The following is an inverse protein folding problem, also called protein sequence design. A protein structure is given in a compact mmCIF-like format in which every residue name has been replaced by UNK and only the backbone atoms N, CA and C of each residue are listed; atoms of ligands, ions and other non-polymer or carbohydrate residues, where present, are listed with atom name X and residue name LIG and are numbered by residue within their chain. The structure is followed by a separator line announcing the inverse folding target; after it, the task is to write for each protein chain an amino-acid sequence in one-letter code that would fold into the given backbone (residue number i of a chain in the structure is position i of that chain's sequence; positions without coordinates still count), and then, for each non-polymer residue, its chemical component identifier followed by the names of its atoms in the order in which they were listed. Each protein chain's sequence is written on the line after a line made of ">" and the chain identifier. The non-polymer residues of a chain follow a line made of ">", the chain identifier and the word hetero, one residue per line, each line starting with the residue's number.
data_IF_144336606529
#
_entry.id   IF_144336606529
#
_cell.length_a   1.000
_cell.length_b   1.000
_cell.length_c   1.000
_cell.angle_alpha   90.00
_cell.angle_beta   90.00
_cell.angle_gamma   90.00
#
_symmetry.space_group_name_H-M   'P 1'
#
loop_
_entity.id
_entity.type
_entity.pdbx_description
1 polymer ?
#
# COMPACT_ATOMS: atom_id res chain seq x y z
N UNK A 1 16.23 -18.42 -19.56
CA UNK A 1 15.35 -17.56 -21.11
C UNK A 1 13.75 -17.86 -19.99
N UNK A 2 13.46 -16.96 -19.66
CA UNK A 2 12.14 -16.33 -18.84
C UNK A 2 11.14 -16.47 -20.01
N UNK A 3 9.95 -17.32 -19.19
CA UNK A 3 8.53 -18.01 -19.97
C UNK A 3 7.59 -16.82 -20.17
N UNK A 4 8.23 -15.78 -21.02
CA UNK A 4 7.40 -14.55 -21.37
C UNK A 4 6.70 -14.46 -22.84
N UNK A 5 7.24 -15.06 -23.45
CA UNK A 5 7.77 -15.18 -25.14
C UNK A 5 5.75 -15.72 -25.90
N UNK A 6 5.03 -16.25 -25.14
CA UNK A 6 4.08 -16.92 -25.68
C UNK A 6 2.91 -16.29 -25.19
N UNK A 7 2.45 -15.20 -24.51
CA UNK A 7 0.52 -14.94 -23.95
C UNK A 7 0.87 -13.81 -25.41
N UNK A 8 0.44 -13.96 -26.53
CA UNK A 8 -0.17 -12.82 -27.15
C UNK A 8 -1.16 -11.97 -26.45
N UNK A 9 -1.15 -10.86 -26.62
CA UNK A 9 -2.12 -9.74 -25.86
C UNK A 9 -3.42 -9.97 -26.63
N UNK A 10 -4.11 -10.63 -25.84
CA UNK A 10 -5.68 -10.90 -26.12
C UNK A 10 -6.23 -9.50 -26.71
N UNK A 11 -6.72 -9.51 -27.71
CA UNK A 11 -7.47 -8.57 -28.35
C UNK A 11 -8.87 -8.33 -28.36
N UNK A 12 -9.24 -7.23 -27.35
CA UNK A 12 -11.06 -7.17 -26.67
C UNK A 12 -11.23 -6.12 -27.72
N UNK A 13 -10.68 -5.96 -28.71
CA UNK A 13 -11.30 -4.86 -29.73
C UNK A 13 -11.80 -3.32 -29.12
N UNK A 14 -11.48 -3.23 -27.80
CA UNK A 14 -11.36 -1.73 -26.78
C UNK A 14 -9.75 -1.25 -27.65
N UNK A 15 -10.14 0.29 -27.39
CA UNK A 15 -9.21 1.17 -27.17
C UNK A 15 -8.27 1.14 -25.89
N UNK A 16 -6.69 1.21 -26.26
CA UNK A 16 -5.96 1.31 -24.84
C UNK A 16 -6.41 2.34 -24.17
N UNK A 17 -6.69 2.57 -22.72
CA UNK A 17 -6.66 4.00 -22.56
C UNK A 17 -5.51 5.23 -22.18
N UNK A 18 -4.34 4.26 -21.94
CA UNK A 18 -3.00 4.90 -21.69
C UNK A 18 -2.39 5.18 -22.84
N UNK A 19 -2.63 4.83 -24.25
CA UNK A 19 -1.77 4.75 -25.80
C UNK A 19 -1.10 6.00 -25.75
N UNK A 20 -2.27 7.09 -25.24
CA UNK A 20 -1.60 8.82 -25.35
C UNK A 20 -0.80 9.26 -24.51
N UNK A 21 -0.29 7.95 -23.04
CA UNK A 21 0.47 8.54 -21.95
C UNK A 21 1.83 8.01 -21.95
N UNK A 22 1.90 6.64 -22.33
CA UNK A 22 3.17 5.68 -22.56
C UNK A 22 3.00 4.68 -24.07
N UNK A 23 4.12 5.39 -24.63
CA UNK A 23 4.08 4.56 -26.13
C UNK A 23 4.59 2.96 -26.27
N UNK A 24 4.90 2.48 -24.82
CA UNK A 24 5.44 1.11 -24.81
C UNK A 24 4.23 0.26 -25.08
N UNK A 25 4.04 -0.79 -25.83
CA UNK A 25 3.04 -1.76 -25.64
C UNK A 25 2.41 -2.31 -24.37
N UNK A 26 1.48 -2.31 -24.06
CA UNK A 26 0.45 -2.93 -23.14
C UNK A 26 1.18 -4.33 -23.31
N UNK A 27 0.97 -5.17 -22.25
CA UNK A 27 0.94 -6.35 -22.10
C UNK A 27 -0.70 -6.88 -22.39
N UNK A 28 -1.68 -6.77 -21.56
CA UNK A 28 -2.91 -6.54 -21.65
C UNK A 28 -3.62 -4.98 -21.60
N UNK A 29 -4.38 -4.42 -21.47
CA UNK A 29 -5.45 -3.47 -21.19
C UNK A 29 -7.04 -3.41 -21.24
N UNK A 30 -7.55 -3.03 -20.42
CA UNK A 30 -9.13 -3.05 -20.42
C UNK A 30 -10.03 -1.71 -20.29
N UNK A 31 -10.82 -1.33 -20.39
CA UNK A 31 -11.96 0.01 -20.64
C UNK A 31 -11.17 1.02 -19.69
N UNK A 32 -10.47 0.20 -18.39
CA UNK A 32 -10.18 1.39 -17.19
C UNK A 32 -8.65 1.43 -16.71
N UNK A 33 -8.10 0.54 -17.71
CA UNK A 33 -6.80 0.21 -17.50
C UNK A 33 -5.43 -0.37 -18.37
N UNK A 34 -4.41 -0.50 -18.41
CA UNK A 34 -3.72 -0.86 -18.95
C UNK A 34 -2.60 -1.72 -17.87
N UNK A 35 -1.59 -2.80 -18.35
CA UNK A 35 -1.02 -3.56 -17.74
C UNK A 35 0.52 -3.34 -18.68
N UNK A 36 1.54 -2.83 -18.00
CA UNK A 36 2.49 -3.29 -18.91
C UNK A 36 3.82 -4.18 -18.41
N UNK A 37 4.33 -5.02 -18.92
CA UNK A 37 5.39 -5.90 -18.47
C UNK A 37 7.13 -5.22 -18.94
N UNK A 38 7.71 -5.06 -17.89
CA UNK A 38 8.82 -4.29 -18.37
C UNK A 38 9.65 -3.83 -16.85
N UNK A 39 10.93 -3.26 -16.85
CA UNK A 39 11.35 -2.32 -16.18
C UNK A 39 10.63 -1.19 -15.60
N UNK A 40 10.05 -0.87 -14.42
CA UNK A 40 9.08 0.07 -14.43
C UNK A 40 9.85 1.61 -14.50
N UNK A 41 10.73 1.64 -13.82
CA UNK A 41 11.75 3.19 -14.20
C UNK A 41 11.58 3.05 -15.50
N UNK A 42 11.80 2.20 -16.61
CA UNK A 42 12.05 2.54 -17.91
C UNK A 42 10.62 3.03 -18.32
N UNK A 43 9.37 2.68 -18.08
CA UNK A 43 8.44 2.52 -18.38
C UNK A 43 7.46 4.24 -17.68
N UNK A 44 8.33 4.36 -16.59
CA UNK A 44 7.66 5.64 -16.02
C UNK A 44 8.51 6.78 -16.51
N UNK A 45 9.36 6.90 -17.61
CA UNK A 45 10.22 7.81 -18.11
C UNK A 45 9.42 8.25 -19.27
N UNK A 46 8.40 7.19 -19.81
CA UNK A 46 7.51 7.80 -20.71
C UNK A 46 6.15 8.28 -20.24
N UNK A 47 5.54 8.28 -19.14
CA UNK A 47 5.05 8.80 -18.22
C UNK A 47 5.29 10.74 -18.97
N UNK A 48 4.02 11.26 -19.09
CA UNK A 48 4.31 12.62 -18.73
C UNK A 48 4.43 13.47 -17.18
N UNK A 49 4.76 14.22 -17.00
CA UNK A 49 4.89 14.97 -16.01
C UNK A 49 3.57 15.38 -15.27
N UNK A 50 3.16 15.40 -14.00
CA UNK A 50 2.02 15.89 -13.17
C UNK A 50 0.92 14.99 -14.08
N UNK A 51 1.02 13.99 -14.48
CA UNK A 51 -0.23 13.31 -15.23
C UNK A 51 -0.77 12.18 -14.22
N UNK A 52 0.21 11.82 -12.97
CA UNK A 52 -0.68 10.96 -12.43
C UNK A 52 -1.17 11.23 -11.14
N UNK A 53 -2.78 10.91 -10.84
CA UNK A 53 -3.01 11.03 -9.42
C UNK A 53 -2.56 10.33 -8.12
N UNK A 54 -2.55 9.07 -8.11
CA UNK A 54 -2.19 8.15 -7.63
C UNK A 54 -1.24 7.28 -8.18
N UNK A 55 -0.03 6.81 -7.16
CA UNK A 55 0.94 5.89 -7.33
C UNK A 55 0.87 4.95 -6.14
N UNK A 56 0.65 3.59 -6.34
CA UNK A 56 0.44 2.51 -5.04
C UNK A 56 1.26 1.51 -5.46
N UNK A 57 2.15 1.31 -4.43
CA UNK A 57 3.28 0.09 -4.29
C UNK A 57 4.00 -0.76 -3.55
N UNK A 58 4.14 -1.72 -3.75
CA UNK A 58 4.76 -2.46 -2.90
C UNK A 58 5.92 -3.23 -3.40
N UNK A 59 6.86 -2.82 -3.14
CA UNK A 59 8.25 -2.90 -3.62
C UNK A 59 9.05 -4.14 -2.57
N UNK A 60 9.92 -4.80 -3.66
CA UNK A 60 10.22 -6.18 -3.20
C UNK A 60 10.97 -5.56 -1.38
N UNK A 61 10.67 -6.12 -0.31
CA UNK A 61 11.63 -5.60 0.91
C UNK A 61 12.99 -6.10 0.61
N UNK A 62 13.41 -5.51 1.52
CA UNK A 62 15.23 -5.78 2.13
C UNK A 62 15.23 -7.12 2.50
N UNK A 63 14.80 -8.08 2.75
CA UNK A 63 14.42 -9.83 3.34
C UNK A 63 15.90 -10.20 3.44
N UNK A 64 16.15 -10.81 4.14
CA UNK A 64 17.41 -11.80 4.36
C UNK A 64 17.63 -12.63 3.81
N UNK A 65 16.59 -13.65 3.10
CA UNK A 65 16.55 -14.26 2.23
C UNK A 65 16.45 -13.92 1.08
N UNK A 66 17.24 -14.10 -0.06
CA UNK A 66 16.81 -13.30 -1.40
C UNK A 66 15.66 -14.31 -2.06
N UNK A 67 15.01 -13.88 -3.08
CA UNK A 67 13.53 -14.01 -3.43
C UNK A 67 14.00 -14.46 -5.36
N UNK A 68 13.27 -14.77 -6.05
CA UNK A 68 13.78 -15.08 -7.41
C UNK A 68 13.39 -13.86 -7.84
N UNK A 69 12.48 -13.23 -8.36
CA UNK A 69 12.88 -11.89 -8.17
C UNK A 69 13.46 -10.92 -8.02
N UNK A 70 14.56 -11.22 -7.20
CA UNK A 70 15.88 -10.40 -6.47
C UNK A 70 15.25 -9.70 -5.35
N UNK A 71 16.01 -9.20 -4.36
CA UNK A 71 15.75 -8.12 -3.23
C UNK A 71 16.98 -7.54 -2.90
N UNK A 72 17.19 -6.10 -2.42
CA UNK A 72 18.33 -5.61 -2.22
C UNK A 72 18.46 -5.51 -0.94
N UNK A 73 19.97 -5.34 -0.58
CA UNK A 73 20.06 -5.69 0.85
C UNK A 73 19.58 -4.40 1.67
N UNK A 74 19.56 -4.59 3.23
CA UNK A 74 18.60 -3.49 3.96
C UNK A 74 19.60 -1.96 3.73
N UNK A 75 20.63 -2.22 3.77
CA UNK A 75 22.22 -0.77 3.83
C UNK A 75 22.00 -0.07 2.60
N UNK A 76 21.59 -1.01 1.33
CA UNK A 76 21.42 -0.22 0.19
C UNK A 76 20.33 -0.23 -0.35
N UNK A 77 18.96 -0.60 0.58
CA UNK A 77 17.79 -0.40 -0.09
C UNK A 77 17.23 0.83 -0.74
N UNK A 78 17.91 2.01 0.51
CA UNK A 78 17.11 3.56 0.42
C UNK A 78 18.18 4.13 -0.75
N UNK A 79 19.38 4.11 -1.07
CA UNK A 79 19.90 4.05 -2.32
C UNK A 79 18.88 4.01 -3.70
N UNK A 80 18.16 2.31 -3.66
CA UNK A 80 17.85 2.23 -5.14
C UNK A 80 16.68 2.24 -4.64
N UNK A 81 15.94 2.73 -3.92
CA UNK A 81 14.54 2.97 -3.77
C UNK A 81 14.13 4.76 -4.47
N UNK A 82 15.44 5.55 -3.79
CA UNK A 82 15.62 6.29 -4.30
C UNK A 82 15.42 6.90 -5.69
N UNK A 83 16.02 6.29 -6.48
CA UNK A 83 16.20 5.92 -8.33
C UNK A 83 14.65 5.75 -8.50
N UNK A 84 13.63 5.69 -8.01
CA UNK A 84 12.05 5.28 -8.05
C UNK A 84 11.41 6.70 -7.56
N UNK A 85 12.00 7.55 -6.47
CA UNK A 85 11.47 8.38 -6.22
C UNK A 85 11.05 9.71 -6.71
N UNK A 86 12.30 10.02 -7.42
CA UNK A 86 12.72 11.17 -8.28
C UNK A 86 11.35 10.95 -9.51
N UNK A 87 11.22 9.92 -10.30
CA UNK A 87 10.30 9.60 -11.03
C UNK A 87 8.67 9.89 -10.21
N UNK A 88 8.21 9.19 -9.22
CA UNK A 88 7.23 9.39 -8.45
C UNK A 88 6.70 10.39 -8.72
N UNK A 89 8.02 11.43 -8.02
CA UNK A 89 7.87 13.05 -7.77
C UNK A 89 7.35 13.87 -9.08
N UNK A 90 7.89 13.33 -10.44
CA UNK A 90 8.24 14.45 -11.39
C UNK A 90 6.39 13.45 -12.15
N UNK A 91 6.19 12.44 -12.01
CA UNK A 91 5.13 12.33 -12.67
C UNK A 91 3.52 12.50 -11.93
N UNK A 92 3.85 12.26 -10.48
CA UNK A 92 2.74 12.71 -9.71
C UNK A 92 2.22 13.93 -9.95
N UNK A 93 0.77 14.50 -10.12
CA UNK A 93 -0.06 16.12 -9.71
C UNK A 93 0.34 16.59 -8.44
N UNK A 94 0.42 17.60 -8.37
CA UNK A 94 0.45 18.48 -7.44
C UNK A 94 -0.68 17.80 -6.03
N UNK A 95 -1.67 17.50 -6.36
CA UNK A 95 -2.23 16.95 -5.20
C UNK A 95 -2.40 15.37 -5.39
N UNK A 96 -1.65 14.97 -6.13
CA UNK A 96 -1.09 13.55 -6.13
C UNK A 96 -0.55 13.24 -4.77
N UNK A 97 -0.79 11.53 -4.97
CA UNK A 97 -0.30 10.59 -3.68
C UNK A 97 0.36 9.55 -4.26
N UNK A 98 1.43 9.01 -3.50
CA UNK A 98 2.39 7.93 -3.05
C UNK A 98 1.95 6.98 -2.37
N UNK A 99 1.32 6.04 -2.42
CA UNK A 99 1.65 5.26 -1.07
C UNK A 99 2.40 3.58 -1.33
N UNK A 100 2.70 3.15 -0.18
CA UNK A 100 3.69 2.68 -0.44
C UNK A 100 3.78 1.76 1.01
N UNK A 101 2.97 0.04 0.30
CA UNK A 101 3.40 -0.72 1.39
C UNK A 101 5.20 -1.12 1.91
N UNK A 102 5.06 -1.14 2.84
CA UNK A 102 6.73 -1.89 3.15
C UNK A 102 6.80 -2.59 4.56
N UNK A 103 6.87 -3.80 4.15
CA UNK A 103 7.54 -4.93 5.69
C UNK A 103 8.82 -4.31 6.73
N UNK A 104 9.04 -4.68 7.72
CA UNK A 104 10.07 -4.60 7.94
C UNK A 104 10.95 -6.23 7.94
N UNK A 105 12.51 -5.81 8.26
CA UNK A 105 12.91 -7.44 8.49
C UNK A 105 13.86 -7.26 9.96
N UNK A 106 14.79 -8.36 9.91
CA UNK A 106 15.57 -8.09 10.76
C UNK A 106 17.15 -8.34 10.23
N UNK A 107 18.05 -8.10 11.21
CA UNK A 107 19.63 -7.99 10.98
C UNK A 107 19.60 -9.63 11.50
N UNK A 108 20.67 -10.24 10.39
CA UNK A 108 20.69 -11.64 10.32
C UNK A 108 21.61 -12.16 11.60
N UNK A 109 21.42 -13.14 11.86
CA UNK A 109 21.98 -13.82 12.96
C UNK A 109 21.58 -13.01 14.61
N UNK A 110 20.72 -12.05 14.89
CA UNK A 110 20.39 -11.49 15.76
C UNK A 110 19.19 -11.01 15.93
N UNK A 111 18.09 -11.15 17.16
CA UNK A 111 16.75 -10.86 17.07
C UNK A 111 16.26 -8.87 16.54
N UNK A 112 17.55 -8.46 16.85
CA UNK A 112 17.37 -6.84 16.17
C UNK A 112 16.60 -6.85 14.76
N UNK A 113 15.74 -5.65 15.27
CA UNK A 113 15.18 -4.95 13.72
C UNK A 113 16.32 -4.23 12.85
N UNK A 114 16.25 -4.89 11.28
CA UNK A 114 16.67 -3.76 10.25
C UNK A 114 15.70 -2.18 10.46
N UNK A 115 16.35 -0.74 10.89
CA UNK A 115 16.01 0.53 10.35
C UNK A 115 15.75 0.57 9.45
N UNK A 116 16.14 0.18 7.96
CA UNK A 116 16.04 0.35 6.80
C UNK A 116 14.57 0.96 6.22
N UNK A 117 13.29 0.36 7.13
CA UNK A 117 12.10 0.76 6.62
C UNK A 117 11.88 2.40 6.60
N UNK A 118 12.57 3.01 8.08
CA UNK A 118 12.39 3.86 8.98
C UNK A 118 13.15 5.10 7.87
N UNK A 119 14.48 4.77 7.77
CA UNK A 119 15.07 5.04 7.33
C UNK A 119 15.16 5.93 5.43
N UNK A 120 14.55 5.12 4.87
CA UNK A 120 13.14 5.07 3.94
C UNK A 120 12.31 6.54 4.27
N UNK A 121 11.56 5.90 4.81
CA UNK A 121 10.57 7.41 5.36
C UNK A 121 11.15 8.54 5.74
N UNK A 122 12.50 8.61 6.44
CA UNK A 122 13.00 9.83 6.50
C UNK A 122 13.42 10.38 5.27
N UNK A 123 14.44 9.49 4.24
CA UNK A 123 14.85 10.19 2.89
C UNK A 123 13.38 10.69 1.78
N UNK A 124 12.59 9.99 2.33
CA UNK A 124 10.98 10.23 1.05
C UNK A 124 10.72 11.81 1.78
N UNK A 125 10.48 11.63 3.18
CA UNK A 125 10.11 12.86 3.85
C UNK A 125 10.82 14.32 3.28
N UNK A 126 11.92 13.75 3.13
CA UNK A 126 12.57 15.46 2.36
C UNK A 126 12.13 15.62 1.00
N UNK A 127 11.69 14.80 0.40
CA UNK A 127 11.04 15.24 -1.19
C UNK A 127 9.58 15.52 -1.12
N UNK A 128 8.70 14.78 -0.12
CA UNK A 128 7.30 14.41 -0.14
C UNK A 128 6.98 15.43 1.14
N UNK A 129 5.73 14.74 1.27
CA UNK A 129 5.19 15.81 2.89
C UNK A 129 4.14 14.46 3.30
N UNK A 130 4.83 13.57 3.88
CA UNK A 130 4.22 12.56 4.82
C UNK A 130 2.61 12.91 5.24
N UNK A 131 1.71 12.47 4.90
CA UNK A 131 0.36 12.68 5.11
C UNK A 131 -0.09 11.75 5.66
N UNK A 132 0.56 10.38 6.27
CA UNK A 132 -0.36 9.81 7.18
C UNK A 132 0.55 8.17 6.75
N UNK A 133 0.53 7.53 7.71
CA UNK A 133 0.76 5.59 8.42
C UNK A 133 -0.13 5.50 8.43
N UNK A 134 -0.35 4.25 7.60
CA UNK A 134 -1.26 2.97 7.93
C UNK A 134 -0.48 1.82 8.64
N UNK A 135 -1.11 1.50 9.33
CA UNK A 135 -0.66 -0.38 10.17
C UNK A 135 -1.01 -1.41 9.26
N UNK A 136 -0.89 -2.00 8.25
CA UNK A 136 -1.42 -3.33 8.15
C UNK A 136 -1.18 -4.47 9.40
N UNK A 137 -2.30 -4.59 9.58
CA UNK A 137 -1.92 -5.92 10.60
C UNK A 137 -2.76 -7.17 10.26
N UNK A 138 -2.06 -8.37 10.32
CA UNK A 138 -2.43 -9.43 9.98
C UNK A 138 -2.54 -10.34 10.63
N UNK A 139 -3.66 -10.90 11.11
CA UNK A 139 -4.30 -11.28 12.30
C UNK A 139 -3.84 -12.98 11.87
N UNK A 140 -3.87 -13.68 11.07
CA UNK A 140 -2.96 -14.87 10.04
C UNK A 140 -1.53 -14.84 10.24
N UNK A 141 -1.02 -14.28 10.51
CA UNK A 141 0.27 -13.90 10.22
C UNK A 141 1.09 -15.43 11.07
N UNK A 142 2.13 -16.03 11.04
CA UNK A 142 2.26 -17.17 11.07
C UNK A 142 3.76 -16.39 12.09
N UNK A 143 4.29 -17.15 13.02
CA UNK A 143 5.03 -16.58 14.02
C UNK A 143 6.31 -16.58 13.40
N UNK A 144 6.90 -15.43 13.32
CA UNK A 144 8.10 -14.99 12.29
C UNK A 144 8.80 -14.46 13.30
N UNK A 145 10.26 -13.45 13.44
CA UNK A 145 11.28 -14.92 12.30
C UNK A 145 10.93 -16.27 13.63
N UNK A 146 11.27 -17.42 12.94
CA UNK A 146 10.62 -18.50 13.72
C UNK A 146 11.94 -18.79 14.81
N UNK A 147 13.49 -18.63 14.18
CA UNK A 147 14.56 -18.65 15.27
C UNK A 147 14.11 -17.95 17.05
N UNK A 148 13.66 -16.21 16.56
CA UNK A 148 13.34 -15.66 17.50
C UNK A 148 12.17 -16.03 18.39
N UNK A 149 11.22 -16.33 17.60
CA UNK A 149 9.50 -16.19 17.99
C UNK A 149 9.54 -17.09 18.56
N UNK A 150 9.67 -18.26 18.59
CA UNK A 150 9.15 -20.24 18.18
C UNK A 150 10.08 -20.76 19.31
N UNK A 151 11.87 -20.60 18.51
CA UNK A 151 12.55 -21.37 19.03
C UNK A 151 13.08 -20.81 20.47
N UNK A 152 13.72 -19.60 20.46
CA UNK A 152 14.39 -18.87 21.58
C UNK A 152 13.37 -18.41 22.34
N UNK A 153 12.38 -17.59 21.74
CA UNK A 153 10.70 -17.44 22.53
C UNK A 153 11.42 -15.73 22.96
N UNK A 154 12.15 -14.41 22.28
CA UNK A 154 12.95 -13.90 22.86
C UNK A 154 12.13 -12.93 22.45
N UNK A 155 11.36 -12.54 21.60
CA UNK A 155 10.74 -11.74 20.47
C UNK A 155 8.64 -12.95 20.63
N UNK A 156 7.99 -11.09 20.43
CA UNK A 156 6.69 -11.48 20.09
C UNK A 156 7.06 -12.02 18.04
N UNK A 157 5.94 -12.52 17.55
CA UNK A 157 5.65 -12.07 16.10
C UNK A 157 5.41 -10.86 15.81
N UNK A 158 6.54 -10.82 13.93
CA UNK A 158 5.99 -9.75 13.60
C UNK A 158 4.68 -9.59 12.73
N UNK A 159 3.54 -8.85 12.70
CA UNK A 159 1.99 -8.78 12.68
C UNK A 159 2.10 -7.78 11.77
N UNK A 160 2.54 -6.77 11.38
CA UNK A 160 2.18 -5.61 11.47
C UNK A 160 3.36 -5.01 10.46
N UNK A 161 2.81 -4.73 9.08
CA UNK A 161 3.48 -3.81 8.07
C UNK A 161 3.44 -2.59 7.36
N UNK A 162 3.90 -1.59 7.31
CA UNK A 162 3.47 -0.18 7.01
C UNK A 162 2.68 0.34 5.85
N UNK A 163 2.03 0.91 5.74
CA UNK A 163 1.45 1.53 4.27
C UNK A 163 1.82 3.36 4.70
N UNK A 164 2.99 3.79 4.17
CA UNK A 164 2.93 5.05 4.05
C UNK A 164 2.41 5.77 2.87
N UNK A 165 1.25 6.96 3.33
CA UNK A 165 1.26 7.49 2.56
C UNK A 165 1.77 9.12 2.17
N UNK A 166 2.23 9.20 0.79
CA UNK A 166 2.81 9.90 0.98
C UNK A 166 2.31 11.49 -0.52
N UNK A 167 2.56 12.62 -0.21
CA UNK A 167 2.16 13.63 -1.02
C UNK A 167 2.96 14.39 -1.81
N UNK A 168 3.04 15.03 -2.77
CA UNK A 168 3.55 16.61 -2.98
C UNK A 168 3.33 17.62 -2.69
N UNK A 169 2.03 18.11 -2.04
CA UNK A 169 1.99 19.24 -0.87
C UNK A 169 1.81 18.82 0.12
N UNK A 170 1.00 19.68 0.86
CA UNK A 170 0.66 18.99 2.68
C UNK A 170 -1.15 18.83 2.27
N UNK A 171 -1.18 19.18 0.96
CA UNK A 171 -2.98 19.51 1.22
C UNK A 171 -3.24 18.09 -0.07
N UNK A 172 -3.01 17.13 0.21
CA UNK A 172 -3.59 15.85 -0.80
C UNK A 172 -4.88 15.87 -1.42
N UNK A 173 -5.55 15.85 -2.53
CA UNK A 173 -6.57 15.12 -2.71
C UNK A 173 -7.26 14.18 -2.13
N UNK A 174 -7.72 14.02 -1.27
CA UNK A 174 -8.35 13.10 -0.46
C UNK A 174 -9.99 13.36 0.32
N UNK A 175 -10.81 12.43 0.45
CA UNK A 175 -11.85 12.67 0.93
C UNK A 175 -12.10 11.38 2.35
N UNK A 176 -12.38 11.28 3.25
CA UNK A 176 -12.17 10.49 4.03
C UNK A 176 -13.89 10.29 4.41
N UNK A 177 -14.75 10.79 3.65
CA UNK A 177 -16.23 10.68 3.68
C UNK A 177 -16.62 9.10 2.95
N UNK A 178 -15.72 8.75 1.91
CA UNK A 178 -15.91 8.10 1.23
C UNK A 178 -15.36 6.66 1.48
N UNK A 179 -15.02 6.68 2.96
CA UNK A 179 -14.36 5.11 3.74
C UNK A 179 -14.79 5.20 4.97
N UNK A 180 -16.19 6.25 5.69
CA UNK A 180 -17.26 5.87 6.44
C UNK A 180 -17.03 4.60 7.20
N UNK A 181 -17.08 3.97 8.25
CA UNK A 181 -17.52 2.97 8.75
C UNK A 181 -19.02 2.92 8.89
N UNK A 182 -20.03 1.80 9.90
CA UNK A 182 -21.28 1.94 10.58
C UNK A 182 -20.50 2.42 12.33
N UNK A 183 -21.16 3.25 12.84
CA UNK A 183 -21.29 4.17 13.97
C UNK A 183 -21.24 2.61 15.14
N UNK A 184 -20.53 2.86 16.32
CA UNK A 184 -20.62 2.03 17.10
C UNK A 184 -22.07 2.14 18.06
N UNK A 185 -22.68 0.82 19.05
CA UNK A 185 -23.78 1.05 19.57
C UNK A 185 -23.84 2.28 20.10
N UNK A 186 -22.85 2.94 20.85
CA UNK A 186 -22.45 3.97 21.80
C UNK A 186 -22.44 4.93 21.06
N UNK A 187 -21.83 5.32 19.42
CA UNK A 187 -22.10 6.17 19.20
C UNK A 187 -23.68 6.83 18.96
N UNK A 188 -24.06 5.81 18.18
CA UNK A 188 -25.71 5.76 17.50
C UNK A 188 -26.53 6.22 18.81
N UNK A 189 -26.09 5.70 20.20
CA UNK A 189 -26.73 6.25 21.27
C UNK A 189 -26.63 7.58 21.43
N UNK A 190 -25.88 8.01 21.42
CA UNK A 190 -25.48 9.48 21.13
C UNK A 190 -25.64 10.49 20.46
N UNK A 191 -26.20 9.74 19.73
CA UNK A 191 -26.70 10.68 17.81
C UNK A 191 -28.21 10.83 18.51
N UNK A 192 -28.97 9.23 18.94
CA UNK A 192 -30.79 9.41 19.03
C UNK A 192 -31.06 10.22 20.88
N UNK A 193 -29.84 9.89 21.57
CA UNK A 193 -30.15 10.18 22.87
C UNK A 193 -29.66 11.85 23.31
N UNK A 194 -28.51 12.60 22.35
CA UNK A 194 -28.09 13.38 22.97
C UNK A 194 -26.71 13.04 24.10
N UNK A 195 -25.85 13.48 24.31
CA UNK A 195 -24.65 13.28 25.00
C UNK A 195 -24.61 14.70 26.16
N UNK A 196 -24.74 14.37 27.41
CA UNK A 196 -24.33 14.97 28.68
C UNK A 196 -22.87 15.76 29.10
N UNK A 197 -22.23 16.50 28.48
CA UNK A 197 -20.70 16.75 28.67
C UNK A 197 -20.98 16.79 30.20
N UNK A 198 -19.47 16.09 30.20
CA UNK A 198 -18.70 15.39 31.44
C UNK A 198 -17.04 16.51 31.70
N UNK A 199 -17.25 17.12 32.37
CA UNK A 199 -15.86 17.72 32.45
C UNK A 199 -14.89 16.08 32.25
N UNK A 200 -13.89 16.13 31.09
CA UNK A 200 -12.66 15.15 31.59
C UNK A 200 -11.48 15.87 32.36
N UNK A 201 -10.56 15.10 33.34
CA UNK A 201 -9.55 15.14 33.56
C UNK A 201 -8.70 15.75 32.76
N UNK A 202 -8.41 15.66 31.40
CA UNK A 202 -7.81 16.46 30.41
C UNK A 202 -8.19 17.87 30.47
N UNK A 203 -9.21 17.88 30.50
CA UNK A 203 -10.01 19.52 30.21
C UNK A 203 -10.34 19.99 29.17
N UNK A 204 -10.24 18.93 28.17
CA UNK A 204 -11.11 18.79 26.88
C UNK A 204 -12.33 18.48 27.04
N UNK A 205 -13.27 19.88 26.79
CA UNK A 205 -14.71 19.44 26.97
C UNK A 205 -15.58 19.00 25.41
N UNK A 206 -16.01 17.87 25.72
CA UNK A 206 -16.60 17.37 23.99
C UNK A 206 -17.84 18.29 23.92
N UNK A 207 -18.02 19.15 23.08
CA UNK A 207 -18.90 20.09 22.81
C UNK A 207 -20.44 19.31 22.39
N UNK A 208 -21.53 19.83 22.15
CA UNK A 208 -22.51 19.22 21.20
C UNK A 208 -22.69 18.99 20.21
N UNK A 209 -21.37 19.29 19.30
CA UNK A 209 -21.17 18.88 17.95
C UNK A 209 -20.67 17.42 17.82
N UNK A 210 -20.81 16.69 18.53
CA UNK A 210 -21.26 15.11 18.41
C UNK A 210 -22.07 14.27 18.24
N UNK A 211 -23.44 15.39 18.17
CA UNK A 211 -24.14 14.67 18.50
C UNK A 211 -24.71 14.97 16.66
N UNK A 212 -24.24 15.62 15.21
CA UNK A 212 -24.21 15.95 14.29
C UNK A 212 -24.38 14.18 13.47
N UNK A 213 -24.90 14.05 12.81
CA UNK A 213 -24.98 12.64 12.34
C UNK A 213 -23.88 13.53 10.99
N UNK A 214 -23.23 12.29 10.97
CA UNK A 214 -22.12 12.36 9.64
C UNK A 214 -21.80 11.53 8.53
N UNK A 215 -23.30 10.40 8.69
CA UNK A 215 -23.24 9.15 8.14
C UNK A 215 -22.24 7.98 8.15
N UNK A 216 -21.42 8.16 9.43
CA UNK A 216 -20.94 6.95 9.43
C UNK A 216 -19.64 7.54 10.42
N UNK A 217 -18.82 6.64 11.31
CA UNK A 217 -17.46 6.79 11.89
C UNK A 217 -16.47 6.77 10.98
N UNK A 218 -15.02 8.00 11.21
CA UNK A 218 -13.96 7.46 10.75
C UNK A 218 -13.18 6.41 10.72
N UNK A 219 -12.73 5.53 10.18
CA UNK A 219 -11.58 4.30 10.61
C UNK A 219 -10.42 4.86 10.91
N UNK A 220 -9.97 4.12 11.76
CA UNK A 220 -8.98 4.28 12.39
C UNK A 220 -7.61 3.58 11.35
N UNK A 221 -6.44 4.59 11.16
CA UNK A 221 -5.36 3.88 10.64
C UNK A 221 -4.86 2.96 10.77
N UNK A 222 -5.56 1.60 10.77
CA UNK A 222 -5.13 0.23 11.35
C UNK A 222 -6.03 -0.13 10.21
N UNK A 223 -5.24 -1.37 9.12
CA UNK A 223 -5.68 -2.09 8.52
C UNK A 223 -5.75 -3.13 8.79
N UNK A 224 -6.60 -3.87 9.13
CA UNK A 224 -7.29 -5.24 10.28
C UNK A 224 -7.36 -6.34 8.35
N UNK A 225 -6.40 -6.63 7.64
CA UNK A 225 -7.01 -7.51 6.83
C UNK A 225 -5.88 -8.74 6.81
N UNK A 226 -6.52 -9.71 6.94
CA UNK A 226 -5.48 -11.41 6.60
C UNK A 226 -5.00 -11.55 5.33
N UNK A 227 -4.20 -12.23 4.79
CA UNK A 227 -3.40 -12.14 3.71
C UNK A 227 -3.83 -13.96 3.07
N UNK A 228 -4.08 -14.59 4.15
CA UNK A 228 -4.31 -15.99 3.75
C UNK A 228 -5.71 -16.37 3.73
N UNK A 229 -6.55 -15.58 3.17
CA UNK A 229 -8.07 -15.98 3.10
C UNK A 229 -8.08 -17.04 1.83
N UNK A 230 -8.18 -18.24 1.90
CA UNK A 230 -8.58 -18.99 0.81
C UNK A 230 -9.75 -19.01 0.03
N UNK A 231 -11.16 -17.81 0.90
CA UNK A 231 -12.19 -17.25 0.39
C UNK A 231 -12.14 -16.40 -0.41
N UNK A 232 -10.61 -15.74 -0.94
CA UNK A 232 -10.41 -14.43 -1.96
C UNK A 232 -11.45 -14.45 -3.19
N UNK A 233 -11.77 -13.18 -3.55
CA UNK A 233 -12.05 -12.95 -5.01
C UNK A 233 -10.78 -13.71 -6.06
N UNK A 234 -9.63 -13.07 -5.38
CA UNK A 234 -8.39 -14.00 -6.06
C UNK A 234 -8.48 -14.87 -6.42
N UNK A 235 -8.49 -16.09 -5.31
CA UNK A 235 -8.51 -16.86 -5.54
C UNK A 235 -9.29 -17.89 -5.89
N UNK A 236 -11.05 -17.64 -5.61
CA UNK A 236 -12.00 -17.69 -6.50
C UNK A 236 -11.90 -17.57 -7.93
N UNK A 237 -11.28 -16.65 -8.64
CA UNK A 237 -10.94 -16.85 -9.71
C UNK A 237 -10.22 -17.10 -10.56
N UNK A 238 -8.92 -17.55 -9.67
CA UNK A 238 -7.93 -18.31 -10.44
C UNK A 238 -8.41 -19.60 -10.27
N UNK A 239 -9.31 -20.26 -9.49
CA UNK A 239 -9.85 -21.51 -9.45
C UNK A 239 -10.58 -21.69 -10.62
N UNK A 240 -11.72 -20.43 -11.13
CA UNK A 240 -12.34 -20.61 -11.86
C UNK A 240 -12.33 -20.69 -13.24
N UNK A 241 -11.03 -19.74 -13.41
CA UNK A 241 -10.05 -19.77 -14.81
C UNK A 241 -8.94 -21.15 -14.83
N UNK A 242 -8.72 -21.84 -13.91
CA UNK A 242 -7.64 -22.59 -13.52
C UNK A 242 -6.21 -22.39 -13.51
N UNK A 243 -6.18 -20.66 -13.09
CA UNK A 243 -5.01 -20.13 -12.89
C UNK A 243 -4.17 -20.71 -11.88
N UNK A 244 -2.91 -21.09 -11.47
CA UNK A 244 -2.64 -21.28 -10.66
C UNK A 244 -2.00 -19.94 -10.48
N UNK A 245 -2.23 -19.57 -8.75
CA UNK A 245 -2.60 -18.20 -8.26
C UNK A 245 -0.45 -18.16 -7.90
N UNK A 246 0.28 -17.23 -8.69
CA UNK A 246 1.43 -16.76 -8.10
C UNK A 246 1.76 -16.18 -6.95
N UNK A 247 1.09 -15.89 -6.00
CA UNK A 247 0.94 -15.44 -4.79
C UNK A 247 -0.53 -15.42 -4.28
N UNK A 248 -0.61 -15.89 -2.66
CA UNK A 248 -1.66 -15.58 -2.05
C UNK A 248 -2.25 -13.99 -1.66
N UNK A 249 -1.26 -13.29 -1.66
CA UNK A 249 -1.31 -11.54 -1.32
C UNK A 249 -0.95 -11.07 -2.65
N UNK A 250 -2.07 -10.15 -3.51
CA UNK A 250 -2.47 -9.96 -4.33
C UNK A 250 -1.64 -8.25 -4.60
N UNK A 251 -0.23 -7.94 -3.70
CA UNK A 251 0.28 -7.07 -3.47
C UNK A 251 1.93 -7.34 -3.64
N UNK A 252 2.04 -8.36 -5.15
CA UNK A 252 3.20 -8.62 -5.37
C UNK A 252 3.65 -7.43 -6.93
N UNK A 253 4.98 -6.74 -6.52
CA UNK A 253 5.59 -5.94 -7.32
C UNK A 253 4.99 -4.89 -8.27
N UNK A 254 3.77 -4.72 -7.96
CA UNK A 254 2.90 -3.97 -9.24
C UNK A 254 3.43 -2.76 -8.97
N UNK A 255 3.35 -1.51 -9.48
CA UNK A 255 3.50 -0.18 -9.32
C UNK A 255 2.10 0.11 -10.24
N UNK A 256 0.73 0.60 -9.53
CA UNK A 256 -0.25 0.94 -10.25
C UNK A 256 -0.72 2.30 -10.52
N UNK A 257 -0.42 2.86 -11.71
CA UNK A 257 -1.09 3.89 -11.66
C UNK A 257 -2.41 4.73 -11.76
N UNK A 258 -3.04 5.68 -10.98
CA UNK A 258 -4.37 6.06 -11.21
C UNK A 258 -4.16 7.36 -11.73
N UNK A 259 -4.68 7.63 -13.15
CA UNK A 259 -5.25 8.53 -13.77
C UNK A 259 -7.18 9.09 -13.73
N UNK A 260 -7.40 10.39 -13.37
CA UNK A 260 -8.62 10.73 -12.98
C UNK A 260 -9.21 10.62 -14.82
#
# INVERSE_FOLDING_TARGET
>A
MPFYDTVLPIDLGIENPFESLISAKPYYFTERGSAYLGDAKEIMKQIPDSSINLIVTSPPYALVFKKEYGNVDAQDYVQWFLGFANEFHRVLKEDGSLVINIGGTWNKGTPTRSTYQFELIIELAKMFNLAQEFYWYNPARLPAPAEWVTVRRVRVKDAVELVIWLSKTPFPKADNRRVLQPYSKDMQRIIEKGYVAKKRPSGHNIMNKFRKDNNGAIPPNVLQIGNTDSSSQYLQKCNEYSIKPTSRTSLSLDIVFFTS
#
